data_IF_172583718228
#
_entry.id   IF_172583718228
#
_cell.length_a   1.000
_cell.length_b   1.000
_cell.length_c   1.000
_cell.angle_alpha   90.00
_cell.angle_beta   90.00
_cell.angle_gamma   90.00
#
_symmetry.space_group_name_H-M   'P 1'
#
loop_
_entity.id
_entity.type
_entity.pdbx_description
1 polymer ?
#
# COMPACT_ATOMS: atom_id res chain seq x y z
N UNK A 1 3.32 2.02 10.18
CA UNK A 1 3.58 2.33 9.17
C UNK A 1 3.54 3.82 8.53
N UNK A 2 3.30 4.82 9.40
CA UNK A 2 3.34 5.94 8.99
C UNK A 2 4.62 6.79 9.17
N UNK A 3 5.69 6.13 9.84
CA UNK A 3 7.04 6.32 10.21
C UNK A 3 8.10 5.74 8.93
N UNK A 4 7.54 4.68 8.12
CA UNK A 4 8.42 4.22 7.48
C UNK A 4 8.57 4.94 5.82
N UNK A 5 9.29 5.28 5.01
CA UNK A 5 9.11 5.71 3.78
C UNK A 5 10.45 5.50 3.47
N UNK A 6 11.02 5.57 2.37
CA UNK A 6 12.11 5.64 1.50
C UNK A 6 12.62 6.83 1.12
N UNK A 7 13.80 7.32 1.00
CA UNK A 7 14.06 8.60 -0.13
C UNK A 7 14.35 8.49 -1.60
N UNK A 8 13.82 9.15 -2.76
CA UNK A 8 13.60 8.25 -3.80
C UNK A 8 13.05 7.62 -4.30
N UNK A 9 12.10 7.27 -3.56
CA UNK A 9 11.51 5.91 -4.11
C UNK A 9 10.83 6.05 -5.62
N UNK A 10 10.77 6.88 -6.20
CA UNK A 10 10.35 7.21 -7.97
C UNK A 10 11.52 6.63 -8.96
N UNK A 11 12.74 6.96 -8.25
CA UNK A 11 13.68 6.10 -8.56
C UNK A 11 13.67 4.54 -8.65
N UNK A 12 13.01 3.97 -7.70
CA UNK A 12 12.82 2.65 -7.07
C UNK A 12 11.90 1.37 -7.65
N UNK A 13 10.81 2.40 -8.32
CA UNK A 13 9.69 2.26 -8.47
C UNK A 13 9.15 2.63 -9.89
N UNK A 14 8.08 2.34 -10.74
CA UNK A 14 7.47 2.52 -11.67
C UNK A 14 6.40 3.67 -11.30
N UNK A 15 6.18 4.74 -12.04
CA UNK A 15 5.19 5.15 -11.32
C UNK A 15 3.95 5.25 -11.58
N UNK A 16 3.66 3.90 -12.32
CA UNK A 16 1.82 3.67 -12.02
C UNK A 16 1.82 2.98 -10.08
N UNK A 17 2.62 2.31 -10.33
CA UNK A 17 3.17 1.23 -8.59
C UNK A 17 3.20 2.46 -7.64
N UNK A 18 4.11 3.53 -7.95
CA UNK A 18 4.27 5.16 -7.31
C UNK A 18 3.01 5.61 -6.70
N UNK A 19 2.11 5.76 -7.70
CA UNK A 19 0.67 6.42 -7.32
C UNK A 19 -0.22 5.16 -6.50
N UNK A 20 -0.40 3.96 -6.98
CA UNK A 20 -0.78 2.99 -6.12
C UNK A 20 -0.70 3.37 -4.77
N UNK A 21 1.27 2.98 -4.43
CA UNK A 21 1.38 3.07 -2.98
C UNK A 21 0.64 4.48 -2.50
N UNK A 22 1.01 5.63 -3.35
CA UNK A 22 0.63 6.57 -2.49
C UNK A 22 -1.05 6.76 -2.35
N UNK A 23 -2.01 6.58 -2.64
CA UNK A 23 -3.18 5.82 -2.45
C UNK A 23 -3.39 5.18 -1.32
N UNK A 24 -2.65 3.62 -1.44
CA UNK A 24 -2.64 2.83 -0.16
C UNK A 24 -1.91 3.94 1.07
N UNK A 25 -0.93 4.93 0.86
CA UNK A 25 -0.74 5.67 2.08
C UNK A 25 -1.78 6.25 2.81
N UNK A 26 -2.69 6.84 2.01
CA UNK A 26 -3.62 8.21 1.97
C UNK A 26 -5.04 6.86 3.00
N UNK A 27 -4.99 5.82 2.17
CA UNK A 27 -6.37 5.20 2.91
C UNK A 27 -5.68 4.63 4.30
N UNK A 28 -4.58 4.24 4.30
CA UNK A 28 -3.85 3.60 5.83
C UNK A 28 -3.46 4.84 6.71
N UNK A 29 -3.18 6.41 6.37
CA UNK A 29 -3.07 7.70 7.21
C UNK A 29 -3.94 7.67 8.38
N UNK A 30 -5.38 7.62 8.30
CA UNK A 30 -6.21 8.15 9.16
C UNK A 30 -6.62 7.21 10.06
N UNK A 31 -6.09 5.81 9.44
CA UNK A 31 -6.40 4.42 10.27
C UNK A 31 -5.13 4.50 11.68
N UNK A 32 -5.80 3.71 12.74
CA UNK A 32 -4.74 3.23 14.31
C UNK A 32 -3.54 2.67 13.34
N UNK A 33 -2.56 2.76 13.87
CA UNK A 33 -1.45 1.73 13.46
C UNK A 33 -1.87 0.57 13.71
N UNK A 34 -2.99 -0.50 14.69
CA UNK A 34 -3.13 -1.62 14.84
C UNK A 34 -4.08 -2.09 13.20
N UNK A 35 -5.16 -0.79 13.59
CA UNK A 35 -6.28 -1.63 12.29
C UNK A 35 -5.71 -0.99 11.18
N UNK A 36 -4.62 -0.62 10.68
CA UNK A 36 -4.25 -0.22 9.58
C UNK A 36 -3.25 -1.71 9.12
N UNK A 37 -2.75 -2.11 10.10
CA UNK A 37 -2.11 -3.46 10.15
C UNK A 37 -3.00 -4.74 9.81
N UNK A 38 -3.92 -4.72 10.52
CA UNK A 38 -5.24 -5.88 10.20
C UNK A 38 -5.46 -5.38 8.88
N UNK A 39 -6.00 -4.23 8.66
CA UNK A 39 -6.53 -4.03 6.98
C UNK A 39 -5.47 -4.43 6.20
N UNK A 40 -4.51 -4.06 6.23
CA UNK A 40 -3.31 -4.35 5.49
C UNK A 40 -3.22 -5.90 4.71
N UNK A 41 -3.27 -6.82 6.05
CA UNK A 41 -2.70 -8.25 6.30
C UNK A 41 -3.85 -9.12 5.90
N UNK A 42 -5.27 -8.76 5.88
CA UNK A 42 -5.87 -9.20 5.21
C UNK A 42 -6.36 -9.34 3.87
N UNK A 43 -6.02 -8.15 3.61
CA UNK A 43 -5.83 -7.68 1.53
C UNK A 43 -4.50 -8.85 1.36
N UNK A 44 -4.03 -8.47 2.04
CA UNK A 44 -2.31 -9.72 1.48
C UNK A 44 -3.02 -10.82 1.32
N UNK A 45 -3.63 -11.51 2.38
CA UNK A 45 -3.85 -12.84 2.38
C UNK A 45 -4.99 -13.58 1.50
N UNK A 46 -5.61 -12.07 1.02
CA UNK A 46 -6.80 -12.03 0.05
C UNK A 46 -6.28 -12.18 -1.28
N UNK A 47 -4.51 -11.89 -1.83
CA UNK A 47 -4.23 -11.70 -2.67
C UNK A 47 -2.86 -12.54 -3.26
N UNK A 48 -2.86 -13.40 -3.99
CA UNK A 48 -1.75 -14.26 -4.26
C UNK A 48 -0.31 -13.81 -4.46
N UNK A 49 -0.04 -12.23 -4.97
CA UNK A 49 1.29 -11.12 -5.00
C UNK A 49 0.95 -10.07 -4.68
N UNK A 50 1.50 -9.59 -4.94
CA UNK A 50 1.94 -7.27 -5.20
C UNK A 50 0.44 -6.76 -5.68
N UNK A 51 0.74 -7.42 -7.05
CA UNK A 51 0.23 -6.85 -8.60
C UNK A 51 -1.22 -7.15 -8.55
N UNK A 52 -1.63 -8.22 -7.86
CA UNK A 52 -2.82 -8.62 -7.72
C UNK A 52 -3.55 -7.73 -6.69
N UNK A 53 -2.87 -7.84 -5.53
CA UNK A 53 -3.39 -7.12 -4.62
C UNK A 53 -3.60 -5.52 -5.11
N UNK A 54 -2.92 -5.22 -6.04
CA UNK A 54 -2.59 -3.79 -6.38
C UNK A 54 -3.83 -3.40 -7.39
N UNK A 55 -3.79 -4.23 -7.82
CA UNK A 55 -5.69 -4.54 -9.46
C UNK A 55 -6.40 -4.30 -8.45
N UNK A 56 -6.63 -4.92 -7.03
CA UNK A 56 -7.89 -5.48 -6.30
C UNK A 56 -8.75 -3.66 -6.02
N UNK A 57 -7.43 -2.78 -5.26
CA UNK A 57 -7.51 -1.73 -5.07
C UNK A 57 -7.87 -0.64 -5.74
N UNK A 58 -7.77 -1.04 -7.42
CA UNK A 58 -8.16 -0.21 -8.65
C UNK A 58 -10.05 -0.69 -9.05
N UNK A 59 -10.85 -1.22 -8.15
CA UNK A 59 -11.61 -1.82 -8.44
C UNK A 59 -12.63 -1.25 -7.61
#
# INVERSE_FOLDING_TARGET
ILKSGTRKEELLVDPATLSKMWVLRRILTPMGTVDAMEFLLGKLKDSQNNEDFFSQMNN
#
